data_IF_019931431520
#
_entry.id   IF_019931431520
#
_cell.length_a   1.000
_cell.length_b   1.000
_cell.length_c   1.000
_cell.angle_alpha   90.00
_cell.angle_beta   90.00
_cell.angle_gamma   90.00
#
_symmetry.space_group_name_H-M   'P 1'
#
loop_
_entity.id
_entity.type
_entity.pdbx_description
1 polymer ?
#
# COMPACT_ATOMS: atom_id res chain seq x y z
N UNK A 1 -8.76 9.60 -17.03
CA UNK A 1 -7.17 9.83 -16.02
C UNK A 1 -7.64 9.81 -15.03
N UNK A 2 -7.81 10.75 -14.78
CA UNK A 2 -8.12 10.52 -13.37
C UNK A 2 -9.07 9.92 -12.14
N UNK A 3 -10.30 9.41 -13.24
CA UNK A 3 -10.92 8.13 -12.97
C UNK A 3 -10.33 6.71 -12.58
N UNK A 4 -9.06 6.63 -13.20
CA UNK A 4 -8.61 5.56 -12.92
C UNK A 4 -7.42 5.88 -11.59
N UNK A 5 -7.25 6.89 -11.67
CA UNK A 5 -5.98 7.16 -10.11
C UNK A 5 -7.09 7.01 -9.10
N UNK A 6 -8.32 7.61 -9.16
CA UNK A 6 -9.23 7.89 -7.91
C UNK A 6 -9.34 5.92 -7.77
N UNK A 7 -10.00 5.03 -8.81
CA UNK A 7 -10.20 4.22 -8.86
C UNK A 7 -8.86 2.82 -8.34
N UNK A 8 -8.03 3.42 -8.43
CA UNK A 8 -6.61 2.80 -8.13
C UNK A 8 -6.41 3.14 -6.41
N UNK A 9 -6.34 4.25 -6.07
CA UNK A 9 -6.33 4.67 -4.45
C UNK A 9 -7.68 4.23 -3.60
N UNK A 10 -8.33 3.65 -4.70
CA UNK A 10 -9.98 3.14 -4.03
C UNK A 10 -9.45 1.44 -3.20
N UNK A 11 -8.72 1.10 -4.21
CA UNK A 11 -8.17 -0.45 -4.24
C UNK A 11 -7.55 -0.22 -3.10
N UNK A 12 -6.20 0.65 -3.23
CA UNK A 12 -5.39 0.47 -2.37
C UNK A 12 -5.34 0.57 -0.80
N UNK A 13 -6.35 1.57 -0.14
CA UNK A 13 -7.13 1.94 0.57
C UNK A 13 -8.19 0.80 0.93
N UNK A 14 -8.66 0.06 0.38
CA UNK A 14 -9.68 -1.05 0.39
C UNK A 14 -8.52 -2.30 1.50
N UNK A 15 -7.24 -2.54 0.34
CA UNK A 15 -6.43 -3.46 0.70
C UNK A 15 -5.76 -3.08 2.14
N UNK A 16 -5.45 -1.95 2.68
CA UNK A 16 -5.12 -1.58 3.80
C UNK A 16 -6.04 -1.59 4.99
N UNK A 17 -7.26 -1.56 4.39
CA UNK A 17 -8.02 -1.21 5.87
C UNK A 17 -8.76 -3.12 5.99
N UNK A 18 -8.53 -4.02 5.07
CA UNK A 18 -8.72 -5.24 4.89
C UNK A 18 -7.54 -5.39 5.86
N UNK A 19 -6.50 -5.18 5.42
CA UNK A 19 -5.47 -5.70 6.56
C UNK A 19 -5.21 -5.11 8.04
N UNK A 20 -5.77 -3.74 7.86
CA UNK A 20 -5.99 -3.48 9.41
C UNK A 20 -7.22 -4.30 10.17
N UNK A 21 -8.12 -4.50 9.62
CA UNK A 21 -9.09 -5.55 10.27
C UNK A 21 -8.33 -6.78 10.58
N UNK A 22 -8.05 -7.41 9.89
CA UNK A 22 -6.67 -8.66 10.48
C UNK A 22 -5.78 -8.66 11.52
N UNK A 23 -4.99 -7.15 11.23
CA UNK A 23 -4.15 -7.44 12.28
C UNK A 23 -4.31 -5.35 12.80
N UNK A 24 -4.99 -5.49 13.50
CA UNK A 24 -5.12 -4.22 14.71
C UNK A 24 -4.00 -3.38 15.06
N UNK A 25 -3.19 -4.45 15.38
CA UNK A 25 -1.92 -3.83 15.67
C UNK A 25 -0.86 -3.25 15.15
N UNK A 26 -1.63 -3.20 13.97
CA UNK A 26 -0.86 -2.35 12.94
C UNK A 26 -0.94 -0.81 12.66
N UNK A 27 -2.02 -0.55 13.60
CA UNK A 27 -2.41 0.62 13.54
C UNK A 27 -1.67 1.65 13.75
N UNK A 28 -0.73 1.49 14.47
CA UNK A 28 0.19 2.40 15.07
C UNK A 28 1.14 2.69 13.93
N UNK A 29 1.66 1.70 12.86
CA UNK A 29 2.32 2.72 11.16
C UNK A 29 1.77 3.05 10.43
N UNK A 30 0.38 3.26 10.68
CA UNK A 30 -0.47 3.89 9.90
C UNK A 30 -1.10 5.05 10.34
N UNK A 31 -1.12 5.56 11.28
CA UNK A 31 -1.60 6.93 12.32
C UNK A 31 -1.24 7.97 11.17
N UNK A 32 0.26 8.26 10.57
CA UNK A 32 -0.28 9.18 9.82
C UNK A 32 -1.00 9.49 8.38
N UNK A 33 -0.70 7.71 7.98
CA UNK A 33 -1.85 8.06 6.87
C UNK A 33 -3.18 8.17 7.28
N UNK A 34 -3.85 7.79 8.00
CA UNK A 34 -5.00 7.53 8.45
C UNK A 34 -5.60 8.92 9.01
N UNK A 35 -4.88 9.55 9.66
CA UNK A 35 -5.03 10.82 10.19
C UNK A 35 -4.80 11.83 9.79
N UNK A 36 -3.99 12.15 8.57
CA UNK A 36 -3.41 13.12 7.50
C UNK A 36 -3.31 12.75 6.17
N UNK A 37 -2.59 11.62 5.77
CA UNK A 37 -2.56 11.51 4.18
C UNK A 37 -4.85 11.35 3.55
N UNK A 38 -4.81 10.09 4.03
CA UNK A 38 -6.05 10.03 3.90
C UNK A 38 -7.18 11.17 3.73
N UNK A 39 -7.21 11.69 4.78
CA UNK A 39 -8.26 12.44 5.01
C UNK A 39 -7.86 13.59 4.32
N UNK A 40 -7.05 14.02 3.98
CA UNK A 40 -6.41 15.16 2.80
C UNK A 40 -6.52 15.25 1.78
N UNK A 41 -6.30 14.05 1.37
CA UNK A 41 -6.54 13.17 -0.28
C UNK A 41 -7.52 13.59 -0.62
N UNK A 42 -8.77 12.93 0.05
CA UNK A 42 -10.23 13.33 -0.11
C UNK A 42 -10.69 14.55 -0.36
N UNK A 43 -10.11 15.07 0.76
CA UNK A 43 -10.57 16.89 0.88
C UNK A 43 -10.38 17.34 -0.67
N UNK A 44 -8.96 17.14 -1.59
CA UNK A 44 -8.55 17.65 -2.49
C UNK A 44 -9.07 17.08 -3.52
N UNK A 45 -9.77 15.67 -3.75
CA UNK A 45 -10.38 14.50 -4.48
C UNK A 45 -11.82 15.33 -4.82
N UNK A 46 -12.72 15.52 -3.18
CA UNK A 46 -13.87 16.37 -3.64
C UNK A 46 -13.83 17.77 -3.89
N UNK A 47 -12.48 18.13 -3.63
CA UNK A 47 -12.56 20.16 -4.28
C UNK A 47 -12.65 19.74 -6.08
N UNK A 48 -11.68 18.98 -6.71
CA UNK A 48 -11.21 18.41 -7.61
C UNK A 48 -12.49 18.25 -8.08
N UNK A 49 -13.60 17.73 -7.89
CA UNK A 49 -14.77 16.90 -8.39
C UNK A 49 -16.14 18.20 -8.66
N UNK A 50 -16.00 19.11 -7.11
CA UNK A 50 -16.85 20.32 -7.55
C UNK A 50 -16.30 21.11 -8.60
N UNK A 51 -15.14 21.60 -8.59
CA UNK A 51 -14.65 22.48 -9.58
C UNK A 51 -14.98 22.03 -11.15
N UNK A 52 -14.89 20.47 -11.42
CA UNK A 52 -15.67 19.69 -12.65
C UNK A 52 -16.42 19.93 -12.82
N UNK A 53 -17.44 20.09 -12.09
CA UNK A 53 -19.21 20.01 -11.79
C UNK A 53 -19.34 21.24 -12.24
N UNK A 54 -18.62 22.13 -11.68
CA UNK A 54 -19.37 23.77 -12.19
C UNK A 54 -19.03 23.95 -13.42
N UNK A 55 -18.24 23.25 -14.27
CA UNK A 55 -17.63 23.74 -15.44
C UNK A 55 -17.38 25.23 -15.24
N UNK A 56 -16.56 25.24 -14.22
CA UNK A 56 -15.95 26.51 -14.35
C UNK A 56 -14.58 27.23 -15.02
N UNK A 57 -14.38 27.49 -15.71
CA UNK A 57 -13.51 28.04 -16.78
C UNK A 57 -12.33 29.21 -16.14
N UNK A 58 -10.94 29.18 -16.36
CA UNK A 58 -10.73 30.13 -15.77
C UNK A 58 -8.79 29.95 -15.75
N UNK A 59 -8.09 30.69 -16.09
CA UNK A 59 -6.65 30.27 -15.82
C UNK A 59 -6.22 29.83 -14.43
N UNK A 60 -6.25 30.36 -13.57
CA UNK A 60 -6.47 29.93 -12.29
C UNK A 60 -6.69 28.39 -11.61
N UNK A 61 -7.92 28.37 -12.20
CA UNK A 61 -8.85 27.22 -12.01
C UNK A 61 -8.10 25.92 -12.74
N UNK A 62 -7.85 26.34 -13.97
CA UNK A 62 -6.94 25.13 -14.78
C UNK A 62 -5.82 25.14 -14.40
N UNK A 63 -4.81 25.66 -13.85
CA UNK A 63 -3.77 26.06 -13.43
C UNK A 63 -3.93 24.75 -11.88
N UNK A 64 -4.83 24.52 -11.40
CA UNK A 64 -5.03 24.69 -10.02
C UNK A 64 -5.53 23.26 -10.22
N UNK A 65 -6.53 22.86 -10.86
CA UNK A 65 -6.85 21.47 -11.42
C UNK A 65 -5.52 20.25 -11.91
N UNK A 66 -4.69 21.43 -12.68
CA UNK A 66 -3.48 20.50 -13.18
C UNK A 66 -2.75 20.15 -12.56
N UNK A 67 -2.22 21.46 -10.98
CA UNK A 67 -1.28 20.83 -10.16
C UNK A 67 -1.81 19.47 -9.02
N UNK A 68 -3.16 19.15 -9.55
CA UNK A 68 -3.98 18.35 -8.67
C UNK A 68 -3.58 17.08 -9.30
N UNK A 69 -3.94 17.20 -10.57
CA UNK A 69 -3.84 15.82 -11.44
C UNK A 69 -2.66 15.17 -11.37
N UNK A 70 -1.42 16.41 -11.53
CA UNK A 70 0.40 16.03 -11.22
C UNK A 70 0.37 15.44 -10.21
N UNK A 71 -0.18 16.00 -9.05
CA UNK A 71 0.18 15.63 -7.47
C UNK A 71 -0.76 14.40 -7.32
N UNK A 72 -1.48 13.46 -8.16
CA UNK A 72 -1.94 12.49 -7.83
C UNK A 72 -1.34 11.24 -8.56
N UNK A 73 -0.54 11.50 -9.50
CA UNK A 73 0.17 10.25 -9.86
C UNK A 73 1.18 9.78 -8.21
N UNK A 74 1.58 11.46 -7.67
CA UNK A 74 2.79 11.30 -6.56
C UNK A 74 1.77 10.35 -4.92
N UNK A 75 0.48 11.16 -5.27
CA UNK A 75 -0.09 10.47 -4.37
C UNK A 75 -0.51 9.07 -4.45
N UNK A 76 -0.81 8.42 -5.16
CA UNK A 76 -0.73 7.05 -6.14
C UNK A 76 0.26 6.46 -5.74
N UNK A 77 1.72 6.83 -6.34
CA UNK A 77 2.51 5.91 -5.72
C UNK A 77 3.04 6.29 -4.57
N UNK A 78 2.31 6.91 -3.65
CA UNK A 78 2.77 7.09 -2.08
C UNK A 78 1.83 6.13 -1.20
N UNK A 79 0.65 5.63 -1.73
CA UNK A 79 -0.51 4.60 -0.89
C UNK A 79 0.31 3.49 -1.22
N UNK A 80 0.87 3.12 -2.56
CA UNK A 80 1.19 1.81 -3.13
C UNK A 80 2.37 1.52 -2.14
N UNK A 81 3.23 2.49 -1.76
CA UNK A 81 4.37 2.49 -1.14
C UNK A 81 4.05 1.90 0.78
N UNK A 82 3.15 3.06 0.97
CA UNK A 82 2.11 2.35 2.08
C UNK A 82 1.76 1.13 2.61
N UNK A 83 1.05 0.71 1.35
CA UNK A 83 0.13 -0.76 1.38
C UNK A 83 1.65 -2.14 1.86
N UNK A 84 2.88 -1.62 0.35
CA UNK A 84 3.83 -2.46 0.60
C UNK A 84 4.56 -2.55 1.80
N UNK A 85 4.95 -1.27 2.23
CA UNK A 85 5.40 -1.70 3.60
C UNK A 85 4.49 -1.97 4.67
N UNK A 86 3.31 -2.70 4.59
CA UNK A 86 2.89 -3.12 5.61
C UNK A 86 2.96 -4.42 5.43
N UNK A 87 3.16 -4.94 3.85
CA UNK A 87 3.62 -6.48 4.24
C UNK A 87 4.87 -6.65 4.29
N UNK A 88 5.59 -5.62 3.72
CA UNK A 88 7.49 -6.03 4.12
C UNK A 88 7.60 -7.13 5.75
N UNK A 89 6.71 -6.49 6.28
CA UNK A 89 6.96 -6.93 7.75
C UNK A 89 6.50 -8.82 7.66
N UNK A 90 5.43 -8.85 7.42
CA UNK A 90 4.72 -10.40 6.67
C UNK A 90 5.98 -10.75 6.09
N UNK A 91 6.19 -10.09 5.42
CA UNK A 91 7.27 -11.04 4.11
C UNK A 91 8.55 -11.44 5.02
N UNK A 92 8.94 -10.56 5.56
CA UNK A 92 10.69 -10.47 6.29
C UNK A 92 10.18 -11.69 7.98
N UNK A 93 8.98 -11.67 8.19
CA UNK A 93 8.76 -12.69 9.18
C UNK A 93 8.57 -14.30 8.32
N UNK A 94 8.06 -14.30 7.20
CA UNK A 94 7.53 -15.70 6.64
C UNK A 94 9.14 -16.27 6.91
N UNK A 95 9.47 -15.07 5.82
CA UNK A 95 11.50 -15.38 5.22
C UNK A 95 12.15 -15.77 6.54
N UNK A 96 12.31 -15.30 7.75
CA UNK A 96 12.54 -15.56 9.27
C UNK A 96 12.54 -17.29 9.30
N UNK A 97 11.00 -17.84 9.37
CA UNK A 97 10.53 -18.40 9.61
C UNK A 97 10.87 -19.99 8.61
N UNK A 98 10.91 -19.19 7.48
CA UNK A 98 11.52 -20.33 6.08
C UNK A 98 12.80 -20.93 6.68
N UNK A 99 13.52 -19.95 7.17
CA UNK A 99 15.08 -20.29 7.41
C UNK A 99 14.67 -20.84 8.47
N UNK A 100 14.33 -20.76 9.69
CA UNK A 100 14.53 -21.71 10.56
C UNK A 100 14.10 -22.73 10.25
N UNK A 101 12.90 -23.29 9.92
CA UNK A 101 12.32 -24.39 9.79
C UNK A 101 13.27 -25.27 8.40
N UNK A 102 14.22 -24.41 7.46
CA UNK A 102 15.02 -25.06 6.91
C UNK A 102 16.03 -26.03 7.44
N UNK A 103 16.98 -24.99 8.84
CA UNK A 103 18.16 -25.69 9.49
C UNK A 103 17.43 -26.52 10.65
N UNK A 104 16.21 -26.44 10.70
CA UNK A 104 15.67 -27.40 11.71
C UNK A 104 15.93 -28.74 10.99
N UNK A 105 15.01 -29.03 9.24
CA UNK A 105 15.03 -29.50 8.89
C UNK A 105 16.86 -30.59 8.48
N UNK A 106 17.31 -29.32 8.10
CA UNK A 106 18.57 -30.09 8.07
C UNK A 106 19.36 -30.55 8.83
N UNK A 107 19.30 -29.92 10.15
CA UNK A 107 20.01 -30.37 12.17
C UNK A 107 19.28 -32.09 11.98
N UNK A 108 17.82 -32.39 11.54
CA UNK A 108 17.40 -33.54 11.85
C UNK A 108 17.32 -34.50 10.86
N UNK A 109 17.89 -34.30 9.44
CA UNK A 109 18.59 -35.11 8.30
C UNK A 109 17.46 -35.17 7.55
N UNK A 110 16.71 -34.16 7.73
CA UNK A 110 14.89 -34.15 6.90
C UNK A 110 15.09 -33.76 5.63
N UNK A 111 16.18 -32.66 5.56
CA UNK A 111 16.12 -31.66 4.22
C UNK A 111 16.79 -32.52 3.19
N UNK A 112 16.18 -31.99 1.77
CA UNK A 112 16.90 -32.12 0.29
C UNK A 112 18.53 -32.09 0.46
N UNK A 113 19.29 -31.06 1.68
CA UNK A 113 20.23 -30.90 1.31
C UNK A 113 20.99 -31.72 2.17
N UNK A 114 20.23 -32.14 3.50
CA UNK A 114 21.16 -32.44 4.44
C UNK A 114 20.51 -34.33 4.71
N UNK A 115 19.29 -34.67 4.50
CA UNK A 115 19.25 -35.73 4.34
C UNK A 115 19.01 -36.53 3.22
N UNK A 116 18.87 -36.48 2.24
CA UNK A 116 18.27 -36.90 1.03
C UNK A 116 19.51 -37.44 0.39
N UNK A 117 20.20 -36.39 0.95
CA UNK A 117 21.81 -37.63 0.30
C UNK A 117 22.33 -38.49 0.68
N UNK A 118 22.12 -38.77 1.95
CA UNK A 118 22.44 -39.83 2.73
C UNK A 118 21.58 -41.10 2.27
N UNK A 119 20.33 -41.22 1.52
CA UNK A 119 20.12 -41.79 0.97
C UNK A 119 20.30 -42.17 -0.78
N UNK A 120 21.16 -41.37 -1.14
CA UNK A 120 21.57 -41.39 -2.40
C UNK A 120 23.11 -42.25 -2.71
#
# INVERSE_FOLDING_TARGET
VMSAKIDHIGEITSKIFVYLREKPDKEGQLRSFLSYYLPTTLKILRSYAQLEDQEVDGQNISAAMERIENMMDKVVEGFEKQLDQLFQGDALDITTDVEVLERMLAKDGLSSQGGLHLGG
#
